data_IF_555012864453
#
_entry.id   IF_555012864453
#
_cell.length_a   1.000
_cell.length_b   1.000
_cell.length_c   1.000
_cell.angle_alpha   90.00
_cell.angle_beta   90.00
_cell.angle_gamma   90.00
#
_symmetry.space_group_name_H-M   'P 1'
#
loop_
_entity.id
_entity.type
_entity.pdbx_description
1 polymer ?
#
# COMPACT_ATOMS: atom_id res chain seq x y z
N UNK A 1 -43.09 9.43 -6.61
CA UNK A 1 -42.93 8.22 -7.13
C UNK A 1 -42.01 8.31 -7.82
N UNK A 2 -40.73 8.02 -7.56
CA UNK A 2 -39.47 8.23 -8.79
C UNK A 2 -39.40 6.48 -8.53
N UNK A 3 -39.07 5.93 -9.91
CA UNK A 3 -38.59 4.58 -9.91
C UNK A 3 -37.64 4.18 -9.25
N UNK A 4 -37.30 3.01 -7.99
CA UNK A 4 -35.73 2.97 -7.38
C UNK A 4 -35.07 2.56 -8.80
N UNK A 5 -34.12 3.63 -9.68
CA UNK A 5 -32.74 3.12 -10.42
C UNK A 5 -32.20 2.53 -9.80
N UNK A 6 -32.06 1.60 -8.64
CA UNK A 6 -30.91 0.79 -7.80
C UNK A 6 -31.30 -0.64 -8.06
N UNK A 7 -32.98 -0.70 -7.87
CA UNK A 7 -33.31 -1.75 -7.62
C UNK A 7 -33.94 -2.71 -8.99
N UNK A 8 -33.41 -3.06 -10.03
CA UNK A 8 -33.40 -3.72 -11.19
C UNK A 8 -33.70 -4.85 -11.09
N UNK A 9 -34.55 -6.01 -11.37
CA UNK A 9 -34.80 -7.38 -11.42
C UNK A 9 -34.58 -7.80 -9.58
N UNK A 10 -34.96 -7.01 -8.62
CA UNK A 10 -35.05 -7.17 -6.94
C UNK A 10 -33.42 -6.95 -6.71
N UNK A 11 -32.40 -7.05 -6.88
CA UNK A 11 -31.43 -6.89 -6.94
C UNK A 11 -30.94 -5.72 -6.74
N UNK A 12 -30.24 -5.21 -5.94
CA UNK A 12 -29.26 -4.05 -5.48
C UNK A 12 -28.15 -3.83 -5.94
N UNK A 13 -28.37 -2.97 -7.31
CA UNK A 13 -26.82 -2.95 -8.61
C UNK A 13 -26.19 -1.60 -7.64
N UNK A 14 -26.68 -0.92 -6.96
CA UNK A 14 -26.18 0.00 -6.18
C UNK A 14 -25.15 -0.66 -5.26
N UNK A 15 -25.46 -1.55 -4.18
CA UNK A 15 -24.96 -2.10 -3.65
C UNK A 15 -23.42 -2.83 -4.23
N UNK A 16 -23.69 -3.39 -5.65
CA UNK A 16 -22.21 -4.08 -5.93
C UNK A 16 -21.61 -2.71 -6.40
N UNK A 17 -21.95 -1.80 -7.15
CA UNK A 17 -20.80 -0.56 -7.48
C UNK A 17 -20.70 -0.10 -6.01
N UNK A 18 -21.11 -0.05 -4.90
CA UNK A 18 -20.29 0.41 -3.54
C UNK A 18 -18.79 -0.48 -3.06
N UNK A 19 -19.41 -1.95 -2.92
CA UNK A 19 -18.22 -2.86 -2.86
C UNK A 19 -17.42 -2.95 -3.83
N UNK A 20 -17.71 -2.15 -5.34
CA UNK A 20 -16.53 -2.31 -5.71
C UNK A 20 -15.47 -1.14 -5.89
N UNK A 21 -15.69 -0.15 -5.98
CA UNK A 21 -15.47 1.42 -5.16
C UNK A 21 -15.09 1.04 -3.68
N UNK A 22 -15.07 0.50 -3.53
CA UNK A 22 -14.66 0.71 -1.28
C UNK A 22 -13.32 -0.37 -1.66
N UNK A 23 -13.56 -1.81 -2.96
CA UNK A 23 -12.76 -2.36 -3.02
C UNK A 23 -11.03 -1.71 -3.84
N UNK A 24 -11.84 -1.05 -4.60
CA UNK A 24 -10.83 -0.29 -5.58
C UNK A 24 -9.75 0.62 -4.77
N UNK A 25 -10.87 1.86 -4.21
CA UNK A 25 -10.04 2.63 -3.64
C UNK A 25 -9.00 1.97 -1.90
N UNK A 26 -9.54 0.76 -1.30
CA UNK A 26 -8.82 0.48 -0.29
C UNK A 26 -7.30 -0.73 -1.26
N UNK A 27 -7.68 -1.18 -2.16
CA UNK A 27 -6.81 -1.31 -3.36
C UNK A 27 -5.47 -0.23 -3.32
N UNK A 28 -5.69 0.21 -4.12
CA UNK A 28 -5.19 1.66 -4.67
C UNK A 28 -4.28 2.38 -3.26
N UNK A 29 -5.00 2.94 -2.07
CA UNK A 29 -4.41 3.28 -0.70
C UNK A 29 -3.25 2.03 -0.13
N UNK A 30 -3.32 0.87 -0.18
CA UNK A 30 -2.13 -0.22 0.48
C UNK A 30 -1.53 0.13 -1.14
N UNK A 31 -1.48 -0.26 -2.19
CA UNK A 31 -0.72 -0.48 -3.32
C UNK A 31 0.38 0.91 -3.22
N UNK A 32 -0.36 2.67 -3.17
CA UNK A 32 0.42 3.68 -2.92
C UNK A 32 1.56 3.74 -1.67
N UNK A 33 0.93 2.87 -0.25
CA UNK A 33 1.55 3.14 0.51
C UNK A 33 2.87 2.22 0.43
N UNK A 34 2.28 1.25 -0.08
CA UNK A 34 3.57 0.32 -0.24
C UNK A 34 5.05 0.43 -1.19
N UNK A 35 4.33 1.12 -2.16
CA UNK A 35 5.36 1.49 -3.40
C UNK A 35 6.41 2.98 -2.94
N UNK A 36 5.33 3.66 -2.35
CA UNK A 36 6.39 4.96 -1.60
C UNK A 36 6.99 4.38 -0.39
N UNK A 37 7.15 3.48 0.32
CA UNK A 37 7.67 3.14 1.38
C UNK A 37 9.21 2.41 0.97
N UNK A 38 8.74 1.19 -0.48
CA UNK A 38 9.46 0.45 -1.58
C UNK A 38 10.16 1.97 -1.70
N UNK A 39 10.14 3.14 -2.43
CA UNK A 39 10.38 4.25 -3.17
C UNK A 39 11.52 4.64 -2.20
N UNK A 40 11.27 5.27 -1.42
CA UNK A 40 11.75 5.72 -0.03
C UNK A 40 13.10 5.11 0.81
N UNK A 41 12.58 3.49 0.75
CA UNK A 41 14.28 2.37 1.00
C UNK A 41 14.80 2.57 -0.45
N UNK A 42 14.77 2.54 -1.62
CA UNK A 42 15.34 2.68 -2.64
C UNK A 42 16.24 3.70 -2.86
N UNK A 43 15.60 4.95 -2.32
CA UNK A 43 16.16 6.55 -2.79
C UNK A 43 16.97 6.19 -1.63
N UNK A 44 16.91 5.78 -0.65
CA UNK A 44 18.17 5.54 1.21
C UNK A 44 19.34 4.53 0.07
N UNK A 45 19.33 4.05 -0.50
CA UNK A 45 21.26 2.97 -0.92
C UNK A 45 21.67 3.85 -1.48
N UNK A 46 22.50 4.15 -0.06
CA UNK A 46 24.01 4.42 -1.12
C UNK A 46 24.43 3.88 -2.76
N UNK A 47 24.71 4.47 -3.18
CA UNK A 47 25.45 4.31 -4.66
C UNK A 47 26.95 4.16 -4.63
N UNK A 48 26.75 2.59 -4.76
CA UNK A 48 28.23 1.95 -4.59
C UNK A 48 28.67 1.98 -5.91
N UNK A 49 28.25 2.93 -6.65
CA UNK A 49 29.26 3.04 -8.11
C UNK A 49 29.95 4.46 -8.35
N UNK A 50 31.07 4.04 -8.33
CA UNK A 50 32.14 5.33 -8.48
C UNK A 50 32.02 6.19 -9.79
N UNK A 51 32.38 7.30 -9.96
CA UNK A 51 32.75 7.91 -11.23
C UNK A 51 32.48 7.14 -12.89
N UNK A 52 33.01 5.84 -12.77
CA UNK A 52 33.69 5.20 -14.18
C UNK A 52 32.76 3.76 -13.83
N UNK A 53 31.57 3.89 -13.41
CA UNK A 53 30.79 2.88 -13.27
C UNK A 53 30.81 0.99 -12.78
N UNK A 54 31.98 1.37 -12.32
CA UNK A 54 32.78 0.13 -11.31
C UNK A 54 32.49 -0.39 -9.91
N UNK A 55 31.87 -0.96 -9.46
CA UNK A 55 31.02 -1.45 -8.63
C UNK A 55 32.77 -1.18 -7.05
N UNK A 56 32.68 -0.37 -6.65
CA UNK A 56 33.98 -0.63 -5.85
C UNK A 56 33.44 -0.46 -4.25
N UNK A 57 33.43 -1.48 -3.81
CA UNK A 57 32.94 -1.57 -2.92
C UNK A 57 33.90 -1.30 -1.22
N UNK A 58 33.59 -0.47 -0.24
CA UNK A 58 34.21 -0.17 1.04
C UNK A 58 33.89 0.71 1.66
N UNK A 59 32.97 1.63 1.31
CA UNK A 59 32.65 2.64 2.24
C UNK A 59 30.56 2.94 1.99
N UNK A 60 30.07 1.68 3.06
CA UNK A 60 29.32 1.47 3.03
C UNK A 60 28.70 3.15 3.36
N UNK A 61 28.04 4.21 2.82
CA UNK A 61 28.08 5.50 3.71
C UNK A 61 26.48 5.44 4.25
N UNK A 62 26.61 6.41 5.27
CA UNK A 62 25.58 6.20 6.48
C UNK A 62 24.53 6.30 5.85
N UNK A 63 23.42 5.72 5.93
CA UNK A 63 21.95 5.27 4.83
C UNK A 63 21.43 6.09 6.09
N UNK A 64 20.65 7.36 5.10
CA UNK A 64 19.95 8.07 6.12
C UNK A 64 18.78 7.45 6.74
N UNK A 65 18.77 7.75 7.93
CA UNK A 65 18.25 7.50 8.87
C UNK A 65 16.80 7.84 8.88
N UNK A 66 15.94 8.63 8.12
CA UNK A 66 15.21 9.32 7.61
C UNK A 66 14.54 8.67 6.76
N UNK A 67 15.16 8.26 5.74
CA UNK A 67 14.44 7.23 4.46
C UNK A 67 14.38 6.10 4.63
N UNK A 68 15.24 5.07 5.97
CA UNK A 68 14.82 3.85 6.63
C UNK A 68 13.52 4.16 7.02
N UNK A 69 13.70 4.66 7.96
CA UNK A 69 12.36 4.60 9.32
C UNK A 69 11.07 5.10 7.95
N UNK A 70 10.53 6.33 7.42
CA UNK A 70 9.92 6.82 6.41
C UNK A 70 9.20 5.48 5.44
N UNK A 71 10.18 4.51 5.23
CA UNK A 71 10.27 3.76 4.53
C UNK A 71 8.91 1.61 4.89
N UNK A 72 10.26 2.04 6.46
CA UNK A 72 9.49 0.96 7.30
C UNK A 72 8.10 1.50 7.89
N UNK A 73 7.97 2.62 8.40
CA UNK A 73 6.44 3.25 8.60
C UNK A 73 5.20 3.06 7.68
N UNK A 74 5.71 2.92 6.11
CA UNK A 74 4.61 2.75 5.42
C UNK A 74 4.60 1.76 5.21
N UNK A 75 5.55 0.91 5.17
CA UNK A 75 5.10 -0.73 5.21
C UNK A 75 4.44 -1.24 6.56
N UNK A 76 4.88 -0.55 7.58
CA UNK A 76 3.85 -1.13 8.76
C UNK A 76 2.60 -0.72 8.62
N UNK A 77 2.18 0.10 8.16
CA UNK A 77 0.86 0.92 7.52
C UNK A 77 0.15 0.02 6.81
N UNK A 78 0.52 -0.19 5.90
CA UNK A 78 -0.06 -1.16 5.14
C UNK A 78 -0.06 -2.67 5.25
N UNK A 79 1.15 -3.60 6.05
CA UNK A 79 0.73 -4.48 6.57
C UNK A 79 -0.39 -4.56 7.84
N UNK A 80 -0.33 -3.49 8.66
CA UNK A 80 -1.48 -3.23 9.62
C UNK A 80 -3.27 -2.97 8.64
N UNK A 81 -3.49 -2.09 7.90
CA UNK A 81 -4.06 -2.35 7.31
C UNK A 81 -4.70 -3.90 6.27
N UNK A 82 -3.60 -4.42 6.24
CA UNK A 82 -4.21 -6.00 5.43
C UNK A 82 -4.73 -6.83 6.69
N UNK A 83 -3.89 -6.94 7.74
CA UNK A 83 -3.80 -7.94 9.31
C UNK A 83 -5.25 -7.06 9.71
N UNK A 84 -5.54 -5.89 9.74
CA UNK A 84 -7.03 -5.71 10.52
C UNK A 84 -8.23 -6.14 9.26
N UNK A 85 -8.04 -6.22 7.86
CA UNK A 85 -8.92 -6.46 7.11
C UNK A 85 -9.07 -8.47 6.94
N UNK A 86 -8.09 -8.98 7.33
CA UNK A 86 -8.05 -10.28 7.66
C UNK A 86 -8.59 -10.48 8.94
N UNK A 87 -8.76 -9.44 10.12
CA UNK A 87 -8.97 -9.70 11.40
C UNK A 87 -10.49 -9.72 11.01
N UNK A 88 -11.44 -8.78 10.41
CA UNK A 88 -12.37 -8.41 10.19
C UNK A 88 -12.99 -9.92 9.15
N UNK A 89 -12.64 -10.22 8.49
CA UNK A 89 -13.03 -11.29 7.61
C UNK A 89 -12.98 -12.69 8.26
N UNK A 90 -12.31 -13.01 9.47
CA UNK A 90 -12.10 -14.74 10.65
C UNK A 90 -13.52 -13.75 11.21
N UNK A 91 -14.34 -14.11 11.79
CA UNK A 91 -15.61 -14.27 12.26
C UNK A 91 -15.31 -14.96 13.54
N UNK A 92 -13.72 -15.52 14.08
CA UNK A 92 -13.42 -16.03 15.58
C UNK A 92 -12.49 -15.15 15.92
N UNK A 93 -12.21 -13.88 15.52
CA UNK A 93 -11.65 -13.12 15.96
C UNK A 93 -12.18 -11.51 15.97
N UNK A 94 -13.56 -11.43 15.89
CA UNK A 94 -14.42 -10.52 16.08
C UNK A 94 -15.89 -11.04 16.91
#
# INVERSE_FOLDING_TARGET
MAAASGQFLGVDWGAFAVVFVISFVAAVVIVVFYALGLRLLAAGSPDDTGSEGHVTSAARGERPVAATFGGYLCLAIGAAAVLYGLYLIIPQFH
#
